data_IF_942262080304
#
_entry.id   IF_942262080304
#
_cell.length_a   1.000
_cell.length_b   1.000
_cell.length_c   1.000
_cell.angle_alpha   90.00
_cell.angle_beta   90.00
_cell.angle_gamma   90.00
#
_symmetry.space_group_name_H-M   'P 1'
#
loop_
_entity.id
_entity.type
_entity.pdbx_description
1 polymer ?
#
# COMPACT_ATOMS: atom_id res chain seq x y z
N UNK A 1 10.72 -37.15 -37.70
CA UNK A 1 9.80 -36.56 -36.95
C UNK A 1 11.21 -36.40 -35.49
N UNK A 2 12.08 -36.31 -35.64
CA UNK A 2 13.25 -36.34 -34.41
C UNK A 2 14.26 -34.81 -34.60
N UNK A 3 14.15 -34.28 -35.54
CA UNK A 3 14.74 -33.01 -35.32
C UNK A 3 13.97 -31.75 -34.84
N UNK A 4 13.00 -31.68 -34.42
CA UNK A 4 12.25 -30.71 -33.81
C UNK A 4 11.83 -30.59 -32.10
N UNK A 5 12.27 -31.66 -31.74
CA UNK A 5 12.41 -31.58 -30.07
C UNK A 5 13.17 -30.68 -30.14
N UNK A 6 14.21 -29.86 -30.41
CA UNK A 6 15.43 -29.62 -29.64
C UNK A 6 15.14 -27.92 -30.19
N UNK A 7 14.31 -27.51 -30.62
CA UNK A 7 14.24 -26.04 -31.21
C UNK A 7 12.94 -25.71 -30.38
N UNK A 8 12.18 -25.94 -29.68
CA UNK A 8 10.86 -25.81 -29.14
C UNK A 8 10.24 -26.03 -27.64
N UNK A 9 11.48 -26.81 -27.02
CA UNK A 9 11.02 -27.64 -25.57
C UNK A 9 10.04 -26.56 -24.85
N UNK A 10 9.93 -25.20 -24.45
CA UNK A 10 9.23 -24.09 -24.05
C UNK A 10 7.85 -23.67 -24.52
N UNK A 11 7.10 -24.49 -25.40
CA UNK A 11 5.81 -23.89 -26.27
C UNK A 11 5.14 -24.65 -25.58
N UNK A 12 3.72 -24.00 -25.31
CA UNK A 12 2.40 -23.97 -24.92
C UNK A 12 1.54 -25.14 -26.38
N UNK A 13 1.06 -25.98 -25.88
CA UNK A 13 0.08 -26.34 -27.30
C UNK A 13 -0.18 -25.33 -28.44
N UNK A 14 -0.81 -24.10 -27.89
CA UNK A 14 -0.91 -23.15 -28.82
C UNK A 14 -0.17 -22.73 -29.58
N UNK A 15 0.98 -21.92 -28.92
CA UNK A 15 2.24 -21.39 -29.69
C UNK A 15 2.66 -22.74 -30.35
N UNK A 16 2.75 -23.90 -29.74
CA UNK A 16 3.10 -24.31 -30.85
C UNK A 16 2.12 -24.82 -32.27
N UNK A 17 1.47 -24.87 -32.26
CA UNK A 17 0.45 -24.83 -33.03
C UNK A 17 0.57 -23.68 -34.47
N UNK A 18 0.38 -22.44 -33.77
CA UNK A 18 0.92 -21.24 -34.34
C UNK A 18 2.17 -21.41 -34.67
N UNK A 19 3.25 -21.80 -34.31
CA UNK A 19 4.48 -21.84 -35.24
C UNK A 19 4.87 -23.34 -36.44
N UNK A 20 3.98 -24.16 -35.99
CA UNK A 20 3.93 -25.53 -37.05
C UNK A 20 3.29 -24.67 -38.04
N UNK A 21 2.20 -24.19 -38.26
CA UNK A 21 1.49 -23.59 -39.02
C UNK A 21 2.31 -22.54 -39.72
N UNK A 22 2.67 -21.43 -39.08
CA UNK A 22 3.52 -20.64 -39.67
C UNK A 22 4.99 -20.48 -40.18
N UNK A 23 5.53 -22.02 -39.97
CA UNK A 23 7.15 -22.23 -39.80
C UNK A 23 7.09 -23.36 -41.07
N UNK A 24 6.16 -24.02 -40.87
CA UNK A 24 6.17 -25.48 -41.51
C UNK A 24 4.99 -25.78 -42.27
N UNK A 25 4.00 -24.81 -42.32
CA UNK A 25 2.63 -25.12 -43.36
C UNK A 25 1.83 -26.10 -42.74
N UNK A 26 1.95 -26.91 -41.51
CA UNK A 26 1.67 -27.78 -40.69
C UNK A 26 0.22 -27.16 -40.15
N UNK A 27 -0.97 -27.61 -40.60
CA UNK A 27 -2.41 -26.97 -39.81
C UNK A 27 -2.47 -28.37 -38.89
N UNK A 28 -2.31 -28.15 -37.83
CA UNK A 28 -3.13 -29.55 -37.11
C UNK A 28 -3.89 -28.63 -36.08
N UNK A 29 -4.70 -29.52 -35.21
CA UNK A 29 -5.89 -29.03 -34.34
C UNK A 29 -5.09 -29.04 -33.25
N UNK A 30 -5.07 -28.07 -32.32
CA UNK A 30 -4.46 -27.82 -30.54
C UNK A 30 -4.61 -29.20 -30.31
N UNK A 31 -5.78 -29.51 -30.10
CA UNK A 31 -6.13 -31.29 -29.17
C UNK A 31 -4.75 -31.86 -29.79
N UNK A 32 -4.61 -32.72 -30.98
CA UNK A 32 -3.87 -33.16 -31.66
C UNK A 32 -1.96 -33.23 -31.14
N UNK A 33 -2.28 -31.61 -31.29
CA UNK A 33 -0.77 -31.17 -30.46
C UNK A 33 -0.67 -31.33 -29.17
N UNK A 34 -1.82 -30.98 -28.66
CA UNK A 34 -1.61 -31.27 -27.21
C UNK A 34 -1.27 -32.88 -27.36
N UNK A 35 -1.92 -33.36 -27.56
CA UNK A 35 -1.87 -35.22 -26.93
C UNK A 35 -0.68 -35.58 -27.73
N UNK A 36 0.04 -35.10 -28.96
CA UNK A 36 1.80 -35.74 -29.60
C UNK A 36 2.58 -34.93 -28.17
N UNK A 37 2.34 -33.63 -27.98
CA UNK A 37 3.51 -32.99 -26.75
C UNK A 37 3.57 -33.94 -25.37
N UNK A 38 2.38 -34.27 -25.13
CA UNK A 38 1.88 -35.25 -24.08
C UNK A 38 2.96 -37.09 -24.36
N UNK A 39 2.41 -37.34 -25.49
CA UNK A 39 3.14 -38.56 -25.60
C UNK A 39 4.75 -38.47 -25.92
N UNK A 40 5.32 -37.32 -26.54
CA UNK A 40 6.74 -36.95 -26.72
C UNK A 40 7.28 -36.39 -25.15
N UNK A 41 6.23 -36.23 -24.17
CA UNK A 41 6.77 -35.81 -23.00
C UNK A 41 7.47 -34.25 -22.91
N UNK A 42 7.01 -33.54 -24.18
CA UNK A 42 7.20 -32.85 -24.06
C UNK A 42 6.00 -31.14 -23.54
N UNK A 43 5.02 -32.00 -22.95
CA UNK A 43 3.94 -31.35 -22.07
C UNK A 43 3.71 -32.68 -20.99
N UNK A 44 3.51 -31.75 -19.52
CA UNK A 44 3.38 -32.44 -19.18
C UNK A 44 1.45 -31.96 -18.23
N UNK A 45 0.62 -32.72 -18.51
CA UNK A 45 -0.55 -32.77 -17.75
C UNK A 45 -0.74 -31.76 -16.89
N UNK A 46 -1.76 -30.63 -16.47
CA UNK A 46 -1.95 -30.11 -15.00
C UNK A 46 -1.96 -31.21 -13.69
N UNK A 47 -3.23 -32.21 -14.13
CA UNK A 47 -3.29 -32.90 -13.09
C UNK A 47 -1.85 -34.04 -12.93
N UNK A 48 -1.07 -34.24 -13.65
CA UNK A 48 -0.03 -35.32 -13.56
C UNK A 48 1.35 -34.39 -12.81
N UNK A 49 0.86 -32.41 -12.72
CA UNK A 49 2.46 -31.80 -12.53
C UNK A 49 2.56 -31.95 -10.84
N UNK A 50 3.83 -32.42 -10.20
CA UNK A 50 4.10 -32.56 -8.99
C UNK A 50 2.94 -31.59 -8.35
N UNK A 51 2.05 -31.39 -7.11
CA UNK A 51 1.99 -30.52 -6.21
C UNK A 51 2.80 -30.03 -5.48
N UNK A 52 2.95 -28.38 -5.76
CA UNK A 52 4.33 -27.71 -5.43
C UNK A 52 3.99 -27.95 -3.60
N UNK A 53 4.87 -28.22 -2.96
CA UNK A 53 4.72 -28.47 -1.72
C UNK A 53 5.32 -27.32 -0.98
N UNK A 54 4.76 -26.03 -0.74
CA UNK A 54 4.47 -25.29 0.03
C UNK A 54 4.08 -24.91 1.47
N UNK A 55 5.50 -24.68 2.35
CA UNK A 55 5.65 -24.77 3.61
C UNK A 55 4.59 -23.71 4.41
N UNK A 56 3.75 -23.97 5.34
CA UNK A 56 2.71 -22.80 5.86
C UNK A 56 3.81 -21.51 5.94
N UNK A 57 3.44 -20.84 6.29
CA UNK A 57 4.18 -19.65 7.04
C UNK A 57 3.72 -19.47 8.56
N UNK A 58 4.48 -19.83 9.34
CA UNK A 58 3.91 -19.44 10.66
C UNK A 58 3.64 -18.22 11.08
N UNK A 59 2.46 -17.93 12.16
CA UNK A 59 1.58 -16.86 12.32
C UNK A 59 2.94 -15.30 13.05
N UNK A 60 2.26 -14.05 13.12
CA UNK A 60 3.31 -13.24 13.79
C UNK A 60 3.17 -13.68 15.26
N UNK A 61 4.01 -13.71 16.55
CA UNK A 61 3.91 -13.88 17.95
C UNK A 61 3.00 -13.18 18.65
N UNK A 62 2.80 -11.90 18.02
CA UNK A 62 2.32 -11.04 18.87
C UNK A 62 0.93 -9.85 17.80
N UNK A 63 -0.21 -9.27 18.64
CA UNK A 63 -1.22 -9.02 17.59
C UNK A 63 -0.72 -7.66 16.99
N UNK A 64 -0.79 -6.61 15.51
CA UNK A 64 -0.53 -5.81 15.30
C UNK A 64 0.99 -5.76 14.62
N UNK A 65 2.06 -6.65 14.63
CA UNK A 65 2.96 -6.90 13.86
C UNK A 65 3.12 -6.97 12.39
N UNK A 66 1.81 -7.51 12.11
CA UNK A 66 1.30 -7.97 10.87
C UNK A 66 -0.37 -8.16 10.68
N UNK A 67 -0.55 -6.95 9.75
CA UNK A 67 -2.22 -6.87 9.35
C UNK A 67 -1.80 -7.26 7.60
N UNK A 68 -3.01 -8.38 7.35
CA UNK A 68 -3.44 -8.19 6.05
C UNK A 68 -4.40 -7.66 5.33
N UNK A 69 -4.54 -6.75 4.50
CA UNK A 69 -5.06 -6.05 3.74
C UNK A 69 -5.74 -6.55 2.58
N UNK A 70 -6.57 -6.70 2.39
CA UNK A 70 -7.15 -7.19 0.51
C UNK A 70 -8.68 -6.37 1.09
N UNK A 71 -9.00 -6.23 -0.54
CA UNK A 71 -10.48 -5.79 -0.80
C UNK A 71 -11.26 -7.12 -1.26
N UNK A 72 -12.02 -7.46 -0.96
CA UNK A 72 -13.28 -8.42 -1.28
C UNK A 72 -14.60 -7.77 -2.06
N UNK A 73 -14.20 -7.79 -3.56
CA UNK A 73 -15.83 -7.10 -4.67
C UNK A 73 -16.91 -8.66 -4.23
N UNK A 74 -17.62 -8.32 -3.99
CA UNK A 74 -18.82 -9.05 -3.83
C UNK A 74 -19.89 -8.78 -3.57
N UNK A 75 -21.08 -9.48 -4.43
CA UNK A 75 -22.57 -9.27 -4.14
C UNK A 75 -23.27 -9.40 -2.48
N UNK A 76 -22.55 -8.06 -1.98
CA UNK A 76 -22.67 -7.82 -0.43
C UNK A 76 -23.93 -8.29 0.01
N UNK A 77 -25.24 -7.69 -0.88
CA UNK A 77 -26.14 -7.52 -0.49
C UNK A 77 -27.32 -7.99 -1.79
N UNK A 78 -26.92 -9.10 -2.13
CA UNK A 78 -27.90 -9.84 -2.85
C UNK A 78 -28.14 -8.99 -4.27
N UNK A 79 -29.87 -9.60 -4.30
CA UNK A 79 -30.11 -8.55 -5.28
C UNK A 79 -30.92 -7.35 -4.42
N UNK A 80 -30.70 -7.04 -3.00
CA UNK A 80 -31.02 -5.88 -2.54
C UNK A 80 -30.27 -4.24 -2.84
N UNK A 81 -28.89 -4.70 -3.30
CA UNK A 81 -28.34 -3.67 -3.08
C UNK A 81 -27.47 -4.11 -4.49
N UNK A 82 -26.69 -3.02 -5.10
CA UNK A 82 -25.56 -3.42 -6.08
C UNK A 82 -24.07 -4.13 -5.35
N UNK A 83 -23.57 -4.42 -6.23
CA UNK A 83 -21.80 -5.37 -5.62
C UNK A 83 -21.18 -3.84 -5.39
N UNK A 84 -20.28 -4.30 -4.53
CA UNK A 84 -19.56 -3.39 -3.46
C UNK A 84 -18.12 -3.97 -2.58
N UNK A 85 -17.13 -2.87 -3.11
CA UNK A 85 -16.28 -4.13 -2.13
C UNK A 85 -16.18 -3.93 -0.42
N UNK A 86 -15.68 -5.07 -0.13
CA UNK A 86 -15.57 -4.82 1.66
C UNK A 86 -13.84 -5.03 1.32
N UNK A 87 -13.28 -3.79 2.08
CA UNK A 87 -11.56 -3.63 2.42
C UNK A 87 -11.87 -4.48 3.93
N UNK A 88 -10.92 -5.80 3.49
CA UNK A 88 -10.92 -6.18 4.79
C UNK A 88 -9.55 -6.29 5.72
N UNK A 89 -9.14 -6.18 7.04
CA UNK A 89 -7.70 -6.17 7.79
C UNK A 89 -8.42 -7.13 8.78
N UNK A 90 -7.23 -7.97 8.89
CA UNK A 90 -7.03 -9.28 9.55
C UNK A 90 -5.77 -9.38 9.89
N UNK A 91 -5.90 -9.85 11.32
CA UNK A 91 -4.29 -9.44 12.43
C UNK A 91 -3.82 -11.07 12.32
N UNK A 92 -2.09 -11.33 11.58
CA UNK A 92 -2.32 -12.73 11.51
C UNK A 92 -2.03 -13.41 12.79
N UNK A 93 -1.42 -12.92 13.70
CA UNK A 93 -1.47 -13.62 15.19
C UNK A 93 -2.90 -13.93 15.33
N UNK A 94 -3.86 -13.46 15.38
CA UNK A 94 -4.83 -13.71 15.90
C UNK A 94 -5.95 -13.88 15.10
N UNK A 95 -5.37 -13.84 13.61
CA UNK A 95 -7.39 -14.04 12.70
C UNK A 95 -7.88 -13.03 13.09
N UNK A 96 -8.16 -12.48 13.69
CA UNK A 96 -9.18 -11.07 14.32
C UNK A 96 -9.43 -10.30 12.65
N UNK A 97 -10.78 -9.77 12.58
CA UNK A 97 -11.16 -9.03 11.78
C UNK A 97 -10.50 -7.80 12.57
N UNK A 98 -9.89 -7.23 11.97
CA UNK A 98 -9.56 -5.60 13.07
C UNK A 98 -9.92 -4.26 11.98
N UNK A 99 -10.40 -4.38 11.10
CA UNK A 99 -11.08 -3.60 10.00
C UNK A 99 -12.03 -4.06 8.80
N UNK A 100 -13.27 -3.51 8.90
CA UNK A 100 -13.58 -3.64 7.90
C UNK A 100 -14.69 -2.73 7.41
N UNK A 101 -14.59 -2.43 5.97
CA UNK A 101 -15.25 -1.42 5.16
C UNK A 101 -16.07 -1.65 3.83
N UNK A 102 -17.09 -1.18 3.91
CA UNK A 102 -17.64 -1.27 2.28
C UNK A 102 -17.30 -0.02 1.64
N UNK A 103 -17.27 -0.08 1.01
CA UNK A 103 -16.80 1.19 -0.40
C UNK A 103 -17.07 0.35 -2.09
N UNK A 104 -17.33 1.17 -3.04
CA UNK A 104 -17.98 1.26 -4.27
C UNK A 104 -17.04 0.36 -4.68
N UNK A 105 -15.82 0.82 -5.09
CA UNK A 105 -14.92 0.44 -5.40
C UNK A 105 -13.53 0.79 -4.96
N UNK A 106 -12.18 -0.42 -5.14
CA UNK A 106 -10.99 -0.39 -4.77
C UNK A 106 -10.25 1.11 -5.30
N UNK A 107 -9.86 1.88 -4.51
CA UNK A 107 -8.85 3.03 -4.98
C UNK A 107 -7.89 3.36 -3.64
N UNK A 108 -6.92 4.22 -3.96
CA UNK A 108 -6.17 4.79 -3.23
C UNK A 108 -6.59 5.39 -1.90
N UNK A 109 -7.84 6.15 -2.08
CA UNK A 109 -8.62 6.74 -1.29
C UNK A 109 -9.31 5.94 -0.47
N UNK A 110 -10.43 5.07 -0.97
CA UNK A 110 -10.62 3.88 0.15
C UNK A 110 -10.12 3.29 1.12
N UNK A 111 -8.63 3.03 0.43
CA UNK A 111 -7.54 2.54 1.27
C UNK A 111 -7.36 3.56 2.64
N UNK A 112 -7.14 4.98 2.40
CA UNK A 112 -7.16 6.12 3.14
C UNK A 112 -7.54 5.92 4.14
N UNK A 113 -8.76 5.87 3.81
CA UNK A 113 -10.49 6.36 4.39
C UNK A 113 -10.08 4.83 5.49
N UNK A 114 -9.68 3.46 5.36
CA UNK A 114 -9.57 2.40 5.92
C UNK A 114 -8.84 2.58 6.78
N UNK A 115 -7.87 2.70 6.27
CA UNK A 115 -6.37 2.35 6.91
C UNK A 115 -6.40 3.93 8.16
N UNK A 116 -7.24 5.14 8.07
CA UNK A 116 -7.44 5.87 9.36
C UNK A 116 -8.10 5.26 9.98
N UNK A 117 -9.67 4.98 9.47
CA UNK A 117 -10.10 3.96 10.91
C UNK A 117 -9.74 3.11 11.83
N UNK A 118 -9.06 2.63 10.73
CA UNK A 118 -8.24 1.44 11.66
C UNK A 118 -6.87 1.75 12.68
N UNK A 119 -6.43 2.62 12.13
CA UNK A 119 -5.44 3.88 13.15
C UNK A 119 -5.86 4.60 13.87
N UNK A 120 -6.98 5.19 13.82
CA UNK A 120 -7.52 5.65 15.32
C UNK A 120 -8.05 4.55 16.47
N UNK A 121 -8.45 3.46 15.71
CA UNK A 121 -9.11 2.69 16.30
C UNK A 121 -8.29 1.20 17.38
N UNK A 122 -6.91 0.97 16.78
CA UNK A 122 -6.20 0.50 17.46
C UNK A 122 -4.32 0.90 17.34
N UNK A 123 -4.28 1.94 16.43
CA UNK A 123 -2.92 2.60 16.64
C UNK A 123 -2.72 2.54 15.15
N UNK A 124 -0.70 2.43 15.22
CA UNK A 124 -0.07 2.21 13.72
C UNK A 124 0.48 0.60 14.28
N UNK A 125 -0.16 0.00 13.04
CA UNK A 125 0.58 -1.71 12.82
C UNK A 125 2.10 -1.25 12.65
N UNK A 126 2.75 -2.25 12.80
CA UNK A 126 4.65 -2.67 11.99
C UNK A 126 4.63 -2.65 11.07
N UNK A 127 3.08 -3.76 10.38
CA UNK A 127 3.55 -4.05 8.91
C UNK A 127 2.01 -3.91 8.41
N UNK A 128 1.62 -3.56 7.11
CA UNK A 128 0.72 -3.46 6.52
C UNK A 128 1.31 -4.53 5.33
N UNK A 129 0.35 -5.69 4.93
CA UNK A 129 0.47 -6.51 4.18
C UNK A 129 -0.51 -6.94 3.22
N UNK A 130 0.06 -6.16 2.04
CA UNK A 130 -1.17 -6.56 1.09
C UNK A 130 -1.04 -7.26 -0.21
N UNK A 131 -1.76 -7.54 -1.39
CA UNK A 131 -1.42 -7.89 -2.58
C UNK A 131 -0.72 -7.27 -3.45
N UNK A 132 0.07 -7.26 -4.96
CA UNK A 132 0.80 -6.44 -5.86
C UNK A 132 -0.51 -5.70 -6.86
N UNK A 133 -1.60 -5.63 -5.76
CA UNK A 133 -2.76 -4.63 -6.75
C UNK A 133 -1.95 -3.00 -7.25
N UNK A 134 -2.30 -2.36 -7.85
CA UNK A 134 -1.82 -1.13 -8.07
C UNK A 134 -1.96 0.00 -7.32
N UNK A 135 -2.62 -0.39 -6.54
CA UNK A 135 -2.46 0.76 -5.08
C UNK A 135 -1.36 0.40 -4.39
N UNK A 136 -0.98 -0.72 -4.54
CA UNK A 136 0.04 -0.95 -3.22
C UNK A 136 1.25 -1.23 -3.80
N UNK A 137 1.28 -1.06 -5.42
CA UNK A 137 2.64 -1.48 -6.45
C UNK A 137 2.51 -0.74 -7.37
N UNK A 138 3.58 0.23 -7.60
CA UNK A 138 3.57 0.79 -9.69
C UNK A 138 4.22 -0.16 -10.17
N UNK A 139 3.63 -0.66 -11.24
CA UNK A 139 4.10 -2.12 -12.18
C UNK A 139 4.81 -1.41 -13.51
N UNK A 140 5.07 0.13 -13.43
CA UNK A 140 5.75 0.32 -14.15
C UNK A 140 7.13 0.91 -14.07
N UNK A 141 8.24 -0.64 -14.07
CA UNK A 141 9.38 -0.33 -13.13
C UNK A 141 10.41 0.78 -14.11
N UNK A 142 9.78 1.17 -15.14
CA UNK A 142 10.62 1.81 -16.23
C UNK A 142 10.00 3.23 -16.69
N UNK A 143 9.18 3.68 -15.51
CA UNK A 143 8.85 5.27 -16.06
C UNK A 143 9.99 6.24 -15.43
N UNK A 144 10.89 6.80 -16.12
CA UNK A 144 11.79 7.56 -16.24
C UNK A 144 11.53 8.85 -15.84
N UNK A 145 9.85 9.11 -15.16
CA UNK A 145 9.58 10.38 -14.90
C UNK A 145 8.42 10.12 -13.94
N UNK A 146 8.58 10.10 -12.66
CA UNK A 146 7.36 9.55 -11.91
C UNK A 146 8.25 9.21 -10.34
N UNK A 147 7.37 9.30 -9.64
CA UNK A 147 7.44 8.73 -7.94
C UNK A 147 7.54 7.11 -8.00
N UNK A 148 8.91 6.60 -7.59
CA UNK A 148 9.11 5.42 -7.53
C UNK A 148 8.07 4.36 -6.41
N UNK A 149 7.40 4.89 -5.43
CA UNK A 149 6.37 4.45 -4.48
C UNK A 149 4.84 4.98 -4.97
N UNK A 150 3.90 3.99 -4.43
CA UNK A 150 2.57 4.47 -4.68
C UNK A 150 2.55 5.60 -3.43
N UNK A 151 0.86 6.26 -3.55
CA UNK A 151 0.47 7.44 -2.78
C UNK A 151 0.44 6.23 -1.23
N UNK A 152 -0.09 5.22 -1.67
CA UNK A 152 -0.92 4.75 -0.46
C UNK A 152 0.81 4.16 0.42
N UNK A 153 1.85 3.61 -0.26
CA UNK A 153 3.08 3.16 0.35
C UNK A 153 3.62 4.33 0.74
N UNK A 154 4.08 5.81 0.62
CA UNK A 154 3.84 6.95 0.51
C UNK A 154 3.53 7.32 1.92
N UNK A 155 2.39 7.08 2.16
CA UNK A 155 1.56 7.73 3.67
C UNK A 155 1.44 6.61 4.83
N UNK A 156 1.72 5.02 4.58
CA UNK A 156 2.64 4.29 5.03
C UNK A 156 3.94 4.69 5.48
N UNK A 157 4.76 5.13 4.69
CA UNK A 157 5.91 5.42 5.46
C UNK A 157 6.28 6.47 5.73
N UNK A 158 5.34 7.59 6.06
CA UNK A 158 5.08 8.62 6.24
C UNK A 158 4.93 8.29 8.39
N UNK A 159 3.72 7.47 8.42
CA UNK A 159 3.83 6.86 9.57
C UNK A 159 4.22 6.02 10.05
N UNK A 160 5.86 6.04 9.19
CA UNK A 160 6.52 4.85 10.33
C UNK A 160 5.60 3.34 9.98
N UNK A 161 4.93 2.96 9.09
CA UNK A 161 4.36 1.62 8.57
C UNK A 161 4.95 1.01 7.68
N UNK A 162 5.48 -0.32 7.74
CA UNK A 162 6.00 -0.97 6.78
C UNK A 162 4.94 -1.40 5.78
N UNK A 163 4.89 -1.12 4.63
CA UNK A 163 4.27 -1.64 3.72
C UNK A 163 5.05 -3.20 3.03
N UNK A 164 4.11 -4.28 2.63
CA UNK A 164 4.67 -5.05 2.02
C UNK A 164 4.22 -5.52 1.06
N UNK A 165 4.58 -5.85 -0.28
CA UNK A 165 3.48 -6.59 -1.03
C UNK A 165 3.72 -8.62 -0.83
N UNK A 166 2.51 -9.10 -0.88
CA UNK A 166 3.40 -10.56 -1.00
C UNK A 166 3.92 -11.31 -2.22
N UNK A 167 4.71 -11.29 -2.50
CA UNK A 167 5.92 -12.10 -3.79
C UNK A 167 4.94 -13.28 -4.15
N UNK A 168 4.39 -13.81 -3.81
CA UNK A 168 3.08 -15.03 -4.29
C UNK A 168 1.88 -15.18 -3.45
N UNK A 169 0.47 -15.36 -4.46
CA UNK A 169 -0.78 -15.52 -4.22
C UNK A 169 -0.46 -16.07 -2.69
N UNK A 170 -0.44 -17.64 -2.69
CA UNK A 170 -0.46 -18.32 -1.28
C UNK A 170 0.10 -17.58 -0.46
N UNK A 171 1.19 -16.64 -0.12
CA UNK A 171 1.33 -15.78 1.40
C UNK A 171 0.40 -15.44 1.84
N UNK A 172 -0.97 -14.74 1.49
CA UNK A 172 -1.89 -13.98 2.04
C UNK A 172 -3.15 -14.98 2.33
N UNK A 173 -2.71 -16.73 2.93
CA UNK A 173 -3.87 -17.35 3.57
C UNK A 173 -4.31 -17.25 4.25
N UNK A 174 -4.78 -16.21 5.35
CA UNK A 174 -5.55 -15.86 6.70
C UNK A 174 -6.74 -14.79 5.94
N UNK A 175 -6.14 -13.88 4.87
CA UNK A 175 -7.73 -13.22 4.83
C UNK A 175 -8.09 -13.55 3.93
N UNK A 176 -7.40 -14.50 2.75
CA UNK A 176 -8.47 -15.20 2.01
C UNK A 176 -9.45 -16.07 2.50
N UNK A 177 -8.73 -16.61 3.45
CA UNK A 177 -10.36 -17.67 4.50
C UNK A 177 -11.25 -16.96 5.32
N UNK A 178 -10.61 -15.59 5.52
CA UNK A 178 -11.54 -14.47 5.88
C UNK A 178 -12.61 -14.12 5.16
N UNK A 179 -11.61 -13.81 3.69
CA UNK A 179 -13.22 -13.73 2.51
C UNK A 179 -14.07 -14.91 2.42
N UNK A 180 -13.89 -16.33 2.10
CA UNK A 180 -14.92 -16.94 2.26
C UNK A 180 -15.66 -17.02 3.38
N UNK A 181 -15.48 -17.31 4.58
CA UNK A 181 -16.11 -16.70 6.23
C UNK A 181 -17.09 -15.87 5.47
N UNK A 182 -16.28 -14.15 5.30
CA UNK A 182 -17.58 -13.18 5.06
C UNK A 182 -18.72 -13.11 3.97
N UNK A 183 -18.16 -13.81 2.67
CA UNK A 183 -18.81 -14.18 1.86
C UNK A 183 -20.18 -14.82 2.07
N UNK A 184 -19.99 -16.34 2.99
CA UNK A 184 -20.93 -16.85 3.27
C UNK A 184 -21.86 -16.11 4.44
N UNK A 185 -20.70 -16.17 5.90
CA UNK A 185 -21.72 -15.26 6.87
C UNK A 185 -22.06 -13.76 6.92
N UNK A 186 -21.58 -13.00 6.56
CA UNK A 186 -22.00 -12.03 6.15
C UNK A 186 -22.90 -11.21 5.13
N UNK A 187 -23.14 -11.74 4.07
CA UNK A 187 -23.97 -11.71 3.39
C UNK A 187 -25.17 -12.27 3.84
N UNK A 188 -25.27 -13.03 4.92
CA UNK A 188 -26.71 -13.77 5.54
C UNK A 188 -27.06 -13.19 6.60
N UNK A 189 -26.36 -12.54 7.34
CA UNK A 189 -26.35 -11.56 8.71
C UNK A 189 -26.92 -10.11 7.83
N UNK A 190 -26.24 -9.65 6.94
CA UNK A 190 -26.57 -8.36 6.65
C UNK A 190 -28.33 -8.82 5.75
N UNK A 191 -28.51 -9.91 5.42
CA UNK A 191 -30.15 -10.29 4.48
C UNK A 191 -30.82 -10.31 5.94
N UNK A 192 -30.32 -10.77 7.22
CA UNK A 192 -31.32 -11.07 8.55
C UNK A 192 -31.45 -10.01 8.81
N UNK A 193 -30.49 -8.50 8.50
CA UNK A 193 -31.30 -7.84 9.45
C UNK A 193 -31.61 -6.07 8.21
N UNK A 194 -31.85 -7.02 6.93
CA UNK A 194 -32.48 -6.31 5.82
C UNK A 194 -31.33 -5.14 5.43
N UNK A 195 -30.46 -5.13 5.50
CA UNK A 195 -29.15 -4.05 4.93
C UNK A 195 -28.81 -4.28 3.62
N UNK A 196 -29.18 -2.79 2.99
CA UNK A 196 -28.92 -2.94 1.38
C UNK A 196 -27.84 -2.07 0.87
N UNK A 197 -27.66 -1.01 1.83
CA UNK A 197 -26.74 -0.15 1.49
C UNK A 197 -25.34 0.21 2.10
N UNK A 198 -24.39 0.71 1.72
CA UNK A 198 -22.87 0.47 1.90
C UNK A 198 -22.89 1.35 3.37
N UNK A 199 -23.67 2.50 3.26
CA UNK A 199 -23.91 3.02 4.74
C UNK A 199 -24.47 2.07 5.73
N UNK A 200 -25.60 1.38 5.56
CA UNK A 200 -25.84 0.65 6.66
C UNK A 200 -25.31 -0.76 6.73
N UNK A 201 -24.32 -1.23 5.92
CA UNK A 201 -23.17 -2.24 5.96
C UNK A 201 -22.14 -1.81 6.71
N UNK A 202 -21.96 -0.33 6.63
CA UNK A 202 -20.32 0.05 7.08
C UNK A 202 -21.21 0.41 8.76
N UNK A 203 -22.23 1.21 9.09
CA UNK A 203 -22.62 0.88 10.72
C UNK A 203 -22.93 0.07 10.95
N UNK A 204 -23.44 -0.96 10.63
CA UNK A 204 -23.26 -2.48 10.97
C UNK A 204 -21.81 -3.22 11.48
N UNK A 205 -21.29 -3.00 10.47
CA UNK A 205 -19.70 -3.54 10.74
C UNK A 205 -19.05 -3.96 11.70
N UNK A 206 -18.94 -2.84 12.84
CA UNK A 206 -18.39 -2.98 14.04
C UNK A 206 -19.04 -4.07 15.05
N UNK A 207 -20.81 -4.17 15.12
CA UNK A 207 -21.42 -5.58 15.98
C UNK A 207 -21.12 -6.67 15.30
N UNK A 208 -21.05 -6.44 13.47
CA UNK A 208 -20.31 -8.31 13.08
C UNK A 208 -19.02 -8.44 13.56
N UNK A 209 -18.06 -7.79 13.19
CA UNK A 209 -16.62 -7.97 13.61
C UNK A 209 -16.49 -8.81 15.18
N UNK A 210 -17.31 -8.14 16.02
CA UNK A 210 -17.21 -8.33 17.66
C UNK A 210 -17.94 -9.47 17.40
N UNK A 211 -18.64 -10.36 16.54
CA UNK A 211 -19.67 -11.63 16.78
C UNK A 211 -18.50 -12.68 16.11
N UNK A 212 -18.01 -12.54 15.09
CA UNK A 212 -16.95 -12.56 14.22
C UNK A 212 -15.50 -12.91 15.40
N UNK A 213 -14.86 -12.35 15.74
CA UNK A 213 -13.92 -12.44 16.57
C UNK A 213 -14.15 -13.47 17.52
N UNK A 214 -15.32 -13.03 18.27
CA UNK A 214 -15.62 -14.24 19.39
C UNK A 214 -15.58 -15.33 18.78
N UNK A 215 -16.08 -16.16 17.42
CA UNK A 215 -16.39 -17.43 17.24
C UNK A 215 -15.02 -17.59 16.15
N UNK A 216 -13.43 -16.60 16.11
CA UNK A 216 -12.67 -17.13 14.88
C UNK A 216 -11.28 -16.42 15.41
N UNK A 217 -11.17 -15.59 16.39
CA UNK A 217 -9.68 -15.05 16.68
C UNK A 217 -9.26 -16.33 18.00
N UNK A 218 -8.11 -16.35 17.48
CA UNK A 218 -7.46 -16.99 18.57
C UNK A 218 -6.67 -16.51 19.12
N UNK A 219 -5.96 -16.62 20.36
CA UNK A 219 -4.84 -16.26 21.35
C UNK A 219 -3.54 -15.88 20.44
N UNK A 220 -3.34 -14.91 20.70
CA UNK A 220 -1.80 -14.86 19.83
C UNK A 220 -0.75 -15.35 20.70
N UNK A 221 0.38 -15.87 20.52
CA UNK A 221 1.52 -16.64 21.43
C UNK A 221 1.86 -15.65 22.21
N UNK A 222 2.02 -14.45 22.10
CA UNK A 222 2.56 -13.79 23.34
C UNK A 222 1.40 -12.59 23.35
N UNK A 223 1.26 -12.35 24.86
CA UNK A 223 -0.09 -11.04 25.03
C UNK A 223 0.47 -9.86 24.61
N UNK A 224 1.73 -9.67 24.27
CA UNK A 224 2.06 -7.79 24.15
C UNK A 224 1.39 -7.58 22.77
N UNK A 225 0.99 -6.16 22.86
CA UNK A 225 0.60 -5.70 21.70
C UNK A 225 1.51 -4.50 20.93
N UNK A 226 1.45 -4.73 19.72
CA UNK A 226 2.73 -4.48 18.65
C UNK A 226 2.00 -2.84 18.41
N UNK A 227 1.10 -2.81 18.23
CA UNK A 227 0.59 -1.24 17.77
C UNK A 227 1.02 0.04 18.58
N UNK A 228 1.67 0.81 17.74
CA UNK A 228 2.19 2.31 18.09
C UNK A 228 1.17 3.02 18.16
N UNK A 229 0.92 3.78 19.14
CA UNK A 229 -0.04 4.86 19.59
C UNK A 229 0.84 6.37 18.55
N UNK A 230 -0.58 6.74 17.76
CA UNK A 230 -0.20 8.11 17.67
C UNK A 230 0.47 8.97 18.47
N UNK A 231 1.79 10.01 18.14
CA UNK A 231 2.09 10.67 18.61
C UNK A 231 1.77 12.46 17.70
N UNK A 232 1.81 13.38 18.55
CA UNK A 232 1.61 14.85 18.92
C UNK A 232 2.20 15.04 17.20
N UNK A 233 3.53 14.44 16.17
CA UNK A 233 3.37 14.75 15.07
C UNK A 233 2.88 13.90 14.00
N UNK A 234 1.84 13.01 14.53
CA UNK A 234 1.32 11.98 13.20
C UNK A 234 0.08 13.18 13.04
N UNK A 235 0.40 13.23 11.28
CA UNK A 235 -0.90 14.14 10.73
C UNK A 235 -1.73 13.52 9.87
N UNK A 236 -2.93 12.81 10.27
CA UNK A 236 -3.46 11.63 9.50
C UNK A 236 -4.10 12.55 8.20
N UNK A 237 -4.44 13.57 8.32
CA UNK A 237 -5.04 14.48 7.23
C UNK A 237 -3.39 15.04 6.07
N UNK A 238 -2.35 14.96 6.70
CA UNK A 238 -1.40 15.70 5.82
C UNK A 238 -0.97 14.59 5.37
N UNK A 239 -1.19 13.19 6.01
CA UNK A 239 -0.49 11.78 5.71
C UNK A 239 -1.73 10.99 4.43
N UNK A 240 -2.42 10.89 4.86
CA UNK A 240 -3.69 10.35 3.84
C UNK A 240 -4.13 11.23 2.69
N UNK A 241 -3.78 12.38 2.31
CA UNK A 241 -3.86 13.55 1.11
C UNK A 241 -3.21 12.67 0.03
N UNK A 242 -3.54 13.25 -1.47
CA UNK A 242 -2.49 12.89 -2.56
C UNK A 242 -1.90 13.82 -3.05
N UNK A 243 -0.15 13.36 -2.89
CA UNK A 243 0.54 14.19 -2.69
C UNK A 243 1.42 14.00 -4.39
N UNK A 244 1.73 15.07 -5.06
CA UNK A 244 2.68 14.99 -6.56
C UNK A 244 3.57 16.41 -5.97
N UNK A 245 4.38 16.13 -6.24
CA UNK A 245 5.78 16.49 -6.49
C UNK A 245 5.27 17.75 -8.11
N UNK A 246 5.21 19.08 -8.07
CA UNK A 246 4.68 19.95 -8.94
C UNK A 246 6.19 21.57 -8.85
N UNK A 247 6.51 21.74 -9.84
CA UNK A 247 7.29 23.13 -9.96
C UNK A 247 6.54 24.42 -10.16
N UNK A 248 6.67 24.71 -9.18
CA UNK A 248 5.90 26.30 -9.53
C UNK A 248 6.78 27.14 -10.44
N UNK A 249 5.94 27.68 -11.20
CA UNK A 249 6.72 29.06 -11.89
C UNK A 249 6.78 30.30 -11.60
N UNK A 250 7.83 30.89 -11.91
CA UNK A 250 7.96 32.44 -11.69
C UNK A 250 6.54 33.21 -11.67
N UNK A 251 5.52 32.97 -12.27
CA UNK A 251 4.46 33.39 -12.38
C UNK A 251 3.58 33.04 -11.25
N UNK A 252 4.06 32.74 -10.43
CA UNK A 252 3.49 31.33 -8.82
C UNK A 252 2.23 31.32 -9.48
N UNK A 253 2.92 29.98 -10.47
CA UNK A 253 1.11 29.19 -11.56
C UNK A 253 1.63 27.65 -11.25
N UNK A 254 1.07 26.67 -10.73
CA UNK A 254 1.08 25.53 -10.81
C UNK A 254 0.25 24.62 -11.69
N UNK A 255 1.01 23.56 -12.09
CA UNK A 255 -0.35 23.03 -13.69
C UNK A 255 -0.59 21.68 -12.73
N UNK A 256 -1.45 21.00 -12.89
CA UNK A 256 -1.95 19.97 -12.70
C UNK A 256 -3.09 19.67 -12.94
N UNK A 257 -3.01 18.13 -13.81
CA UNK A 257 -4.50 17.81 -14.77
C UNK A 257 -5.33 18.52 -15.09
N UNK A 258 -4.24 19.08 -16.07
CA UNK A 258 -4.68 20.26 -16.84
C UNK A 258 -5.00 21.54 -16.49
N UNK A 259 -5.61 21.97 -15.13
CA UNK A 259 -5.74 22.96 -14.82
C UNK A 259 -4.46 24.12 -14.24
N UNK A 260 -4.95 25.32 -14.13
CA UNK A 260 -3.82 26.14 -13.85
C UNK A 260 -4.07 26.63 -12.81
N UNK A 261 -3.44 26.46 -11.47
CA UNK A 261 -3.66 26.89 -9.89
C UNK A 261 -2.73 27.61 -9.92
N UNK A 262 -3.50 29.01 -9.58
CA UNK A 262 -2.61 30.45 -8.88
C UNK A 262 -2.30 30.73 -7.18
N UNK A 263 -1.06 30.54 -7.19
CA UNK A 263 -1.12 31.09 -5.81
C UNK A 263 -1.67 32.04 -5.48
N UNK A 264 -2.63 32.73 -4.75
CA UNK A 264 -2.76 33.32 -4.08
C UNK A 264 -1.55 34.37 -2.34
N UNK A 265 -1.79 35.38 -2.33
CA UNK A 265 -0.39 35.71 -1.34
C UNK A 265 0.24 36.68 -1.22
N UNK A 266 0.57 38.04 -0.25
CA UNK A 266 0.98 39.32 -0.01
C UNK A 266 2.50 38.59 -0.02
N UNK A 267 3.44 39.59 -0.59
CA UNK A 267 4.85 38.59 -0.65
C UNK A 267 5.92 39.87 0.23
N UNK A 268 5.99 38.64 1.33
CA UNK A 268 7.08 38.70 2.34
C UNK A 268 7.36 37.88 2.92
N UNK A 269 8.76 36.52 2.61
CA UNK A 269 9.89 37.50 2.22
C UNK A 269 9.62 37.06 0.92
N UNK A 270 10.86 38.30 -0.10
CA UNK A 270 10.71 38.14 -1.60
C UNK A 270 11.20 36.76 -2.00
N UNK A 271 10.65 36.05 -3.18
CA UNK A 271 11.11 35.01 -3.87
C UNK A 271 12.45 34.31 -3.71
N UNK A 272 13.53 35.16 -3.63
CA UNK A 272 14.54 35.27 -3.93
C UNK A 272 15.33 35.06 -2.74
N UNK A 273 14.76 35.16 -1.74
CA UNK A 273 14.90 34.80 0.08
C UNK A 273 14.93 33.46 0.43
N UNK A 274 13.35 32.89 -0.24
CA UNK A 274 13.22 31.85 -0.78
C UNK A 274 13.73 31.02 -1.13
N UNK A 275 14.44 31.15 -2.56
CA UNK A 275 15.62 30.14 -3.20
C UNK A 275 16.57 30.06 -2.35
N UNK A 276 17.14 31.44 -2.31
CA UNK A 276 18.44 31.43 -0.98
C UNK A 276 18.29 30.41 -0.10
N UNK A 277 17.29 30.16 0.81
CA UNK A 277 16.95 29.41 2.13
C UNK A 277 17.06 27.59 1.88
N UNK A 278 16.45 28.02 0.16
CA UNK A 278 15.76 25.98 -0.54
C UNK A 278 17.77 25.78 -1.05
N UNK A 279 18.46 26.95 -1.44
CA UNK A 279 20.17 26.65 -1.72
C UNK A 279 20.78 25.99 -0.67
N UNK A 280 20.88 26.47 0.77
CA UNK A 280 21.67 26.35 2.10
C UNK A 280 20.98 25.18 2.36
N UNK A 281 19.69 24.69 2.12
CA UNK A 281 18.76 23.70 2.89
C UNK A 281 19.06 22.56 1.94
N UNK A 282 19.86 22.34 0.83
CA UNK A 282 20.03 21.39 -0.14
C UNK A 282 18.93 21.21 -1.63
N UNK A 283 18.26 21.59 -1.09
CA UNK A 283 16.62 21.75 -1.85
C UNK A 283 16.87 22.27 -3.29
N UNK A 284 15.88 21.61 -4.24
CA UNK A 284 16.41 22.29 -5.86
C UNK A 284 15.66 23.57 -6.22
N UNK A 285 16.29 24.14 -7.05
CA UNK A 285 15.75 25.44 -6.81
C UNK A 285 14.38 25.87 -7.17
N UNK A 286 13.11 24.60 -7.33
CA UNK A 286 11.94 24.73 -7.54
C UNK A 286 11.45 24.26 -5.98
N UNK A 287 11.76 24.62 -4.73
CA UNK A 287 11.74 24.20 -3.79
C UNK A 287 10.33 25.04 -2.91
N UNK A 288 9.36 24.49 -3.35
CA UNK A 288 8.01 24.67 -2.74
C UNK A 288 7.06 23.46 -2.68
N UNK A 289 6.47 23.07 -1.35
CA UNK A 289 6.40 21.41 -0.67
C UNK A 289 7.13 20.22 -0.69
N UNK A 290 8.36 20.02 0.44
CA UNK A 290 8.19 18.36 0.45
C UNK A 290 7.51 18.21 2.14
N UNK A 291 6.64 17.78 2.10
CA UNK A 291 5.64 17.75 3.16
C UNK A 291 6.50 17.21 4.46
N UNK A 292 7.23 16.50 4.65
CA UNK A 292 8.78 16.09 5.37
C UNK A 292 8.79 16.96 5.97
N UNK A 293 9.51 18.37 5.41
CA UNK A 293 9.94 19.77 5.53
C UNK A 293 9.47 20.75 6.10
N UNK A 294 9.05 20.22 7.27
CA UNK A 294 8.23 21.90 8.70
C UNK A 294 9.03 23.29 7.96
N UNK A 295 10.66 23.25 7.76
CA UNK A 295 10.91 24.25 7.39
C UNK A 295 10.17 25.08 5.90
N UNK A 296 10.27 24.26 5.24
CA UNK A 296 9.30 24.88 4.05
C UNK A 296 8.21 25.32 4.52
N UNK A 297 7.27 24.33 4.95
CA UNK A 297 5.51 24.95 5.46
C UNK A 297 5.46 25.70 5.94
N UNK A 298 6.89 26.57 7.29
CA UNK A 298 6.66 27.50 8.05
C UNK A 298 7.15 28.62 6.62
N UNK A 299 8.02 28.68 6.07
CA UNK A 299 8.36 29.83 5.06
C UNK A 299 7.45 30.07 3.91
N UNK A 300 6.53 29.23 3.53
CA UNK A 300 5.36 29.17 2.86
C UNK A 300 4.44 29.72 3.39
N UNK A 301 4.57 29.72 5.02
CA UNK A 301 3.10 30.52 5.49
C UNK A 301 3.22 31.97 5.95
N UNK A 302 4.66 32.34 6.44
CA UNK A 302 5.15 33.40 6.45
C UNK A 302 5.01 34.35 5.08
N UNK A 303 5.50 33.23 3.89
CA UNK A 303 5.29 34.14 2.44
C UNK A 303 4.03 34.47 2.27
N UNK A 304 2.83 33.91 2.71
CA UNK A 304 1.43 33.95 2.59
C UNK A 304 0.89 35.18 3.44
N UNK A 305 1.53 35.43 4.77
CA UNK A 305 1.78 36.45 5.33
C UNK A 305 0.76 36.54 6.59
N UNK A 306 0.82 35.00 6.80
CA UNK A 306 0.40 35.00 8.11
C UNK A 306 1.15 35.33 9.21
N UNK A 307 -0.12 35.66 10.29
CA UNK A 307 0.79 36.58 11.34
C UNK A 307 0.87 35.69 12.55
N UNK A 308 1.61 35.25 13.91
CA UNK A 308 2.46 34.76 14.51
C UNK A 308 2.94 33.42 14.31
N UNK A 309 3.96 33.43 13.28
CA UNK A 309 4.86 32.00 13.24
C UNK A 309 6.17 32.50 13.67
N UNK A 310 6.64 33.42 14.18
CA UNK A 310 7.61 33.74 15.17
C UNK A 310 7.89 32.80 16.17
N UNK A 311 6.80 32.21 17.11
CA UNK A 311 7.15 31.07 18.03
C UNK A 311 7.09 30.01 17.24
N UNK A 312 6.17 29.95 16.21
CA UNK A 312 6.23 28.42 15.27
C UNK A 312 8.21 27.89 14.85
N UNK A 313 8.76 28.87 14.36
CA UNK A 313 9.94 29.31 13.69
C UNK A 313 10.91 28.68 14.61
N UNK A 314 10.93 29.72 15.72
CA UNK A 314 11.81 29.45 17.13
C UNK A 314 11.93 28.34 17.26
N UNK A 315 10.85 27.48 17.76
CA UNK A 315 10.56 26.37 18.19
C UNK A 315 11.39 25.41 17.39
N UNK A 316 10.55 24.97 16.09
CA UNK A 316 11.16 24.14 15.17
C UNK A 316 12.53 24.56 14.59
N UNK A 317 13.12 25.95 14.56
CA UNK A 317 14.81 26.21 14.74
C UNK A 317 15.22 25.12 16.30
N UNK A 318 14.77 25.66 17.15
CA UNK A 318 15.75 25.08 18.42
C UNK A 318 15.10 23.38 18.55
N UNK A 319 14.65 22.56 17.51
CA UNK A 319 14.48 21.31 17.86
C UNK A 319 15.46 20.96 16.92
N UNK A 320 15.36 21.82 15.22
CA UNK A 320 16.67 20.95 14.38
C UNK A 320 18.04 20.94 14.64
N UNK A 321 18.00 22.44 15.91
CA UNK A 321 19.91 22.48 16.70
C UNK A 321 20.08 20.95 17.80
N UNK A 322 18.62 20.93 17.88
CA UNK A 322 18.93 19.98 19.31
C UNK A 322 19.11 18.30 18.43
N UNK A 323 17.93 18.38 17.49
CA UNK A 323 18.20 16.77 16.58
C UNK A 323 19.92 16.88 15.81
N UNK A 324 20.41 18.28 15.72
CA UNK A 324 21.54 18.09 14.96
C UNK A 324 22.85 17.49 15.92
N UNK A 325 23.02 17.95 16.93
CA UNK A 325 23.65 18.05 18.23
C UNK A 325 23.57 16.31 18.92
N UNK A 326 22.42 15.95 18.76
CA UNK A 326 21.81 14.70 19.07
C UNK A 326 22.59 13.96 18.03
N UNK A 327 22.41 13.77 16.66
CA UNK A 327 23.13 13.14 15.45
C UNK A 327 24.36 13.08 15.38
N UNK A 328 25.12 14.47 15.70
CA UNK A 328 26.36 14.87 15.83
C UNK A 328 27.13 13.62 16.88
N UNK A 329 26.42 13.91 17.99
CA UNK A 329 26.90 13.00 19.29
C UNK A 329 26.81 11.21 18.63
N UNK A 330 25.71 11.19 18.36
CA UNK A 330 25.32 9.64 17.78
C UNK A 330 26.93 9.26 16.72
N UNK A 331 26.86 9.87 15.80
CA UNK A 331 28.35 10.10 14.83
C UNK A 331 29.45 9.62 15.82
N UNK A 332 29.87 10.40 16.65
CA UNK A 332 30.74 10.85 17.37
C UNK A 332 30.52 9.23 17.84
N UNK A 333 29.67 8.75 19.23
CA UNK A 333 29.89 7.54 19.36
C UNK A 333 30.06 6.57 18.12
N UNK A 334 29.15 6.53 17.14
CA UNK A 334 29.73 5.89 16.01
C UNK A 334 31.14 5.46 15.83
N UNK A 335 31.65 6.56 15.26
CA UNK A 335 33.23 6.67 14.57
C UNK A 335 33.94 5.96 16.20
N UNK A 336 33.84 6.08 16.94
CA UNK A 336 34.86 5.62 18.40
C UNK A 336 34.43 3.86 18.49
N UNK A 337 33.41 3.46 18.39
CA UNK A 337 32.94 2.17 18.13
C UNK A 337 33.63 1.40 17.03
N UNK A 338 33.68 2.00 15.78
CA UNK A 338 34.46 1.88 14.74
C UNK A 338 35.64 2.09 15.14
N UNK A 339 36.40 3.15 15.40
CA UNK A 339 37.48 3.00 15.61
C UNK A 339 38.18 1.77 17.08
N UNK A 340 37.50 0.85 17.38
CA UNK A 340 37.49 0.02 18.33
C UNK A 340 36.96 -1.48 18.01
N UNK A 341 37.09 -1.16 16.37
CA UNK A 341 36.83 -2.86 15.93
C UNK A 341 38.36 -3.32 15.41
N UNK A 342 39.14 -4.90 16.22
CA UNK A 342 40.16 -5.25 15.69
C UNK A 342 40.43 -5.29 14.46
#
# INVERSE_FOLDING_TARGET
MEKQGERYPDFGPTLAREKLEEVYGLVLGKETIRRLMIKAGLWIPRRQRPPKIHQPRYRRPCTGELIQIDGCDHHWFENRGRPCTALVYVDDATSRLMHLLFVKSESTFTYFEATRGYIEKYGKPMILYSDKASVFRVNNKHATTGPRETQFARAMRCLNITPLCAETSQAKGHVERAHLTLQDRLVKELRLKGISTIEAANAFAEEYMTDYNKRFAKAPRHDFNAHRPLTLTDDLDAEFTWREPRRVLKSLTVQYDKVLYLIEGRFAPPFEFVCRVADVLGYPEYYFYIANDVTAKLLLRMHRGEQNLHEDIEFEAKKMAEQLEDARRLVAQLTECLKHRP
#
